data_IF_134099880593
#
_entry.id   IF_134099880593
#
_cell.length_a   1.000
_cell.length_b   1.000
_cell.length_c   1.000
_cell.angle_alpha   90.00
_cell.angle_beta   90.00
_cell.angle_gamma   90.00
#
_symmetry.space_group_name_H-M   'P 1'
#
loop_
_entity.id
_entity.type
_entity.pdbx_description
1 polymer ?
#
# COMPACT_ATOMS: atom_id res chain seq x y z
N UNK A 1 22.36 -0.64 22.50
CA UNK A 1 20.86 -0.51 22.10
C UNK A 1 21.04 -0.14 20.27
N UNK A 2 20.81 -1.13 19.96
CA UNK A 2 20.40 -0.75 18.14
C UNK A 2 18.44 -0.17 17.91
N UNK A 3 18.06 0.98 17.66
CA UNK A 3 17.30 1.30 17.39
C UNK A 3 17.26 0.93 15.31
N UNK A 4 15.84 0.64 15.21
CA UNK A 4 15.70 0.32 14.20
C UNK A 4 14.64 1.52 13.87
N UNK A 5 14.48 2.19 12.78
CA UNK A 5 14.06 3.55 12.26
C UNK A 5 13.15 3.05 11.77
N UNK A 6 12.24 1.75 11.65
CA UNK A 6 11.08 1.70 10.75
C UNK A 6 9.58 2.09 11.27
N UNK A 7 8.83 2.85 11.24
CA UNK A 7 7.73 2.95 11.67
C UNK A 7 6.43 3.50 10.56
N UNK A 8 6.15 2.50 9.41
CA UNK A 8 5.50 2.73 8.52
C UNK A 8 5.15 1.00 8.26
N UNK A 9 3.73 0.61 7.81
CA UNK A 9 3.06 -0.52 7.03
C UNK A 9 3.55 -0.24 5.99
N UNK A 10 4.29 -1.23 5.07
CA UNK A 10 4.49 -1.64 3.46
C UNK A 10 3.53 -2.48 3.56
N UNK A 11 2.10 -1.68 2.87
CA UNK A 11 0.85 -2.76 2.10
C UNK A 11 1.74 -3.07 1.05
N UNK A 12 1.77 -2.44 0.34
CA UNK A 12 2.35 -3.44 -0.90
C UNK A 12 3.50 -2.77 -1.46
N UNK A 13 4.35 -3.32 -2.48
CA UNK A 13 5.46 -2.80 -3.28
C UNK A 13 5.55 -1.63 -3.07
N UNK A 14 4.42 -0.65 -3.35
CA UNK A 14 4.58 0.84 -3.65
C UNK A 14 3.44 1.82 -3.11
N UNK A 15 2.73 1.13 -1.64
CA UNK A 15 1.79 1.61 -1.19
C UNK A 15 2.50 1.22 0.72
N UNK A 16 2.41 2.46 1.04
CA UNK A 16 2.25 2.67 2.64
C UNK A 16 1.71 3.57 3.82
N UNK A 17 1.19 2.72 4.62
CA UNK A 17 0.59 3.01 5.90
C UNK A 17 0.96 3.48 6.88
N UNK A 18 0.41 4.52 7.28
CA UNK A 18 0.84 4.85 8.74
C UNK A 18 0.24 4.80 10.01
N UNK A 19 -0.99 3.94 9.84
CA UNK A 19 -1.21 3.27 10.70
C UNK A 19 -1.90 3.94 11.82
N UNK A 20 -2.21 5.46 11.01
CA UNK A 20 -3.05 6.09 12.01
C UNK A 20 -3.88 6.88 11.86
N UNK A 21 -5.32 5.76 11.85
CA UNK A 21 -6.89 6.32 12.15
C UNK A 21 -7.13 7.45 12.38
N UNK A 22 -6.65 8.15 13.69
CA UNK A 22 -6.81 9.31 14.15
C UNK A 22 -6.30 10.60 13.00
N UNK A 23 -5.07 10.52 12.69
CA UNK A 23 -5.25 11.57 11.52
C UNK A 23 -6.00 12.31 10.74
N UNK A 24 -7.06 11.48 10.08
CA UNK A 24 -7.94 12.23 9.64
C UNK A 24 -9.26 12.95 10.41
N UNK A 25 -9.24 12.51 11.62
CA UNK A 25 -10.00 13.65 13.10
C UNK A 25 -8.96 14.62 13.04
N UNK A 26 -7.66 14.37 13.72
CA UNK A 26 -6.88 14.99 14.07
C UNK A 26 -6.98 16.54 12.91
N UNK A 27 -7.15 16.48 11.90
CA UNK A 27 -6.37 17.26 10.87
C UNK A 27 -7.71 18.15 9.89
N UNK A 28 -8.77 17.22 10.04
CA UNK A 28 -10.28 18.32 9.68
C UNK A 28 -10.91 18.63 11.16
N UNK A 29 -11.31 18.04 12.46
CA UNK A 29 -11.81 17.88 13.07
C UNK A 29 -11.33 19.53 13.65
N UNK A 30 -12.66 20.73 14.02
CA UNK A 30 -11.76 21.26 14.38
C UNK A 30 -12.13 21.29 16.22
N UNK A 31 -12.77 20.69 16.79
CA UNK A 31 -12.55 19.86 18.14
C UNK A 31 -11.43 19.41 18.73
N UNK A 32 -10.54 18.85 18.05
CA UNK A 32 -9.14 18.35 18.25
C UNK A 32 -8.20 19.15 17.51
N UNK A 33 -7.94 20.42 17.22
CA UNK A 33 -6.92 21.23 17.12
C UNK A 33 -5.84 21.58 17.78
N UNK A 34 -6.36 21.27 19.19
CA UNK A 34 -4.63 21.10 19.84
C UNK A 34 -4.50 19.70 19.89
N UNK A 35 -4.48 18.36 19.38
CA UNK A 35 -4.13 17.53 19.41
C UNK A 35 -3.42 17.37 17.95
N UNK A 36 -3.92 18.58 16.81
CA UNK A 36 -3.33 18.37 15.58
C UNK A 36 -1.91 18.22 15.59
N UNK A 37 -0.99 19.11 16.02
CA UNK A 37 0.42 19.48 16.13
C UNK A 37 1.08 17.92 16.76
N UNK A 38 0.51 17.63 17.88
CA UNK A 38 1.30 16.45 18.08
C UNK A 38 1.50 15.22 16.74
N UNK A 39 -0.02 15.43 16.28
CA UNK A 39 -0.70 14.09 14.99
C UNK A 39 0.31 14.48 14.13
N UNK A 40 0.27 15.68 13.67
CA UNK A 40 1.27 16.25 12.28
C UNK A 40 2.94 15.68 12.68
N UNK A 41 3.24 15.91 13.60
CA UNK A 41 4.86 15.65 14.39
C UNK A 41 4.82 14.47 14.60
N UNK A 42 4.02 13.17 14.73
CA UNK A 42 4.01 11.70 14.69
C UNK A 42 4.16 11.53 13.12
N UNK A 43 3.06 11.56 12.51
CA UNK A 43 3.16 11.16 10.93
C UNK A 43 4.33 11.62 10.46
N UNK A 44 4.76 12.66 10.34
CA UNK A 44 6.08 13.28 10.12
C UNK A 44 6.89 12.60 10.11
N UNK A 45 7.44 12.27 11.54
CA UNK A 45 8.30 11.06 12.24
C UNK A 45 8.67 9.78 11.32
N UNK A 46 7.19 9.23 11.23
CA UNK A 46 7.00 8.04 10.45
C UNK A 46 7.39 7.98 9.11
N UNK A 47 6.86 9.52 8.32
CA UNK A 47 7.39 9.27 6.65
C UNK A 47 8.93 9.50 6.56
N UNK A 48 9.48 10.53 7.48
CA UNK A 48 10.96 10.48 7.74
C UNK A 48 11.27 8.94 7.35
N UNK A 49 11.12 8.50 9.12
CA UNK A 49 11.89 6.46 8.47
C UNK A 49 11.44 5.82 7.27
N UNK A 50 10.47 6.32 6.66
CA UNK A 50 10.46 5.60 5.35
C UNK A 50 11.33 6.55 4.24
N UNK A 51 11.84 7.80 4.26
CA UNK A 51 12.85 8.29 3.32
C UNK A 51 13.98 7.51 3.80
N UNK A 52 14.21 7.48 5.56
CA UNK A 52 15.66 6.96 6.17
C UNK A 52 16.02 6.11 5.42
N UNK A 53 14.62 4.50 5.45
CA UNK A 53 14.72 3.24 5.21
C UNK A 53 15.26 3.27 3.53
N UNK A 54 14.26 3.95 2.76
CA UNK A 54 14.53 4.03 1.38
C UNK A 54 16.15 4.64 1.04
N UNK A 55 16.58 5.43 2.08
CA UNK A 55 17.81 6.14 1.64
C UNK A 55 17.90 7.49 1.04
N UNK A 56 16.61 7.89 1.10
CA UNK A 56 16.39 8.81 -0.19
C UNK A 56 16.35 10.05 0.65
N UNK A 57 16.75 11.44 0.19
CA UNK A 57 16.74 12.60 0.74
C UNK A 57 16.16 13.73 -0.52
N UNK A 58 14.57 13.67 -0.03
CA UNK A 58 13.53 14.24 -1.42
C UNK A 58 13.21 15.68 -1.43
N UNK A 59 13.31 16.25 -2.30
CA UNK A 59 12.79 18.26 -2.12
C UNK A 59 11.30 17.43 -1.50
N UNK A 60 10.84 18.36 -0.50
CA UNK A 60 9.44 18.30 -0.14
C UNK A 60 8.49 19.34 -1.03
N UNK A 61 7.70 19.22 -1.49
CA UNK A 61 6.59 20.03 -1.69
C UNK A 61 5.25 19.76 -1.35
N UNK A 62 4.36 20.52 -1.75
CA UNK A 62 2.80 20.68 -0.79
C UNK A 62 1.95 21.13 -1.87
N UNK A 63 0.67 20.90 -1.77
CA UNK A 63 -0.71 21.64 -2.25
C UNK A 63 -0.67 22.74 -1.81
N UNK A 64 -0.55 24.25 -1.84
CA UNK A 64 -0.10 25.33 -1.42
C UNK A 64 -1.61 26.21 -1.11
N UNK A 65 -2.73 25.46 -1.54
CA UNK A 65 -4.26 26.03 -1.44
C UNK A 65 -4.69 25.89 -0.05
N UNK A 66 -4.03 24.79 1.01
CA UNK A 66 -4.54 24.38 2.35
C UNK A 66 -2.60 24.48 3.37
N UNK A 67 -3.08 26.15 3.83
CA UNK A 67 -1.94 26.14 4.98
C UNK A 67 -1.44 25.23 6.06
N UNK A 68 -2.45 24.19 6.09
CA UNK A 68 -2.19 23.26 6.89
C UNK A 68 -1.09 22.11 6.44
N UNK A 69 -0.91 21.76 5.13
CA UNK A 69 0.01 21.44 4.16
C UNK A 69 1.24 21.68 3.96
N UNK A 70 1.58 23.17 4.44
CA UNK A 70 2.53 24.19 4.63
C UNK A 70 3.62 23.71 5.85
N UNK A 71 2.64 24.19 6.87
CA UNK A 71 3.04 23.35 8.26
C UNK A 71 3.73 21.73 8.27
N UNK A 72 2.43 21.27 7.74
CA UNK A 72 3.22 19.49 7.93
C UNK A 72 4.24 19.34 6.88
N UNK A 73 4.66 19.73 5.93
CA UNK A 73 5.65 19.71 4.56
C UNK A 73 6.75 20.33 5.92
N UNK A 74 6.88 21.58 6.69
CA UNK A 74 8.42 21.98 7.02
C UNK A 74 8.33 21.02 8.05
N UNK A 75 7.64 20.49 8.83
CA UNK A 75 8.01 19.47 10.11
C UNK A 75 8.31 18.48 9.67
N UNK A 76 7.92 17.87 8.42
CA UNK A 76 8.40 16.91 7.54
C UNK A 76 10.18 17.16 7.18
N UNK A 77 10.49 17.89 6.58
CA UNK A 77 11.33 18.62 6.34
C UNK A 77 12.27 18.52 7.56
N UNK A 78 11.86 19.25 7.99
CA UNK A 78 12.88 19.36 9.97
C UNK A 78 13.71 17.93 10.23
N UNK A 79 12.06 16.80 10.11
CA UNK A 79 12.50 15.50 10.47
C UNK A 79 13.55 14.70 9.42
N UNK A 80 13.16 15.02 8.20
CA UNK A 80 14.37 14.39 7.00
C UNK A 80 15.77 15.27 7.38
N UNK A 81 15.82 16.39 7.82
CA UNK A 81 17.19 17.14 8.14
C UNK A 81 18.04 16.44 9.19
N UNK A 82 17.59 16.15 10.15
CA UNK A 82 17.95 15.04 11.20
C UNK A 82 18.33 14.17 10.55
N UNK A 83 18.09 12.78 10.09
CA UNK A 83 18.29 12.03 9.50
C UNK A 83 19.29 12.27 8.29
N UNK A 84 19.18 13.09 7.84
CA UNK A 84 20.89 13.69 6.38
C UNK A 84 21.69 13.98 7.48
N UNK A 85 21.60 14.76 8.92
CA UNK A 85 22.67 14.96 9.58
C UNK A 85 23.36 13.49 9.96
N UNK A 86 22.99 12.66 10.76
CA UNK A 86 22.93 11.42 10.84
C UNK A 86 23.73 10.38 9.99
N UNK A 87 22.98 10.02 8.61
CA UNK A 87 23.54 9.94 7.59
C UNK A 87 23.88 11.17 6.47
N UNK A 88 25.30 11.17 6.63
CA UNK A 88 25.84 12.16 5.22
C UNK A 88 25.82 11.51 3.44
N UNK A 89 25.13 9.91 3.43
CA UNK A 89 25.17 9.51 2.25
C UNK A 89 23.65 9.38 2.03
N UNK A 90 22.48 9.56 2.62
CA UNK A 90 21.08 9.44 2.30
C UNK A 90 20.64 10.62 1.33
N UNK A 91 19.92 10.40 0.18
CA UNK A 91 19.98 10.90 -1.18
C UNK A 91 21.11 11.15 -1.75
N UNK A 92 22.23 10.51 -1.47
CA UNK A 92 23.72 10.39 -2.82
C UNK A 92 23.28 9.73 -4.17
N UNK A 93 23.67 10.31 -5.06
CA UNK A 93 23.36 9.58 -6.27
C UNK A 93 22.50 10.41 -7.46
N UNK A 94 22.89 10.05 -8.38
CA UNK A 94 21.79 10.80 -9.84
C UNK A 94 20.23 10.64 -9.94
N UNK A 95 20.01 9.33 -9.16
CA UNK A 95 18.58 9.26 -9.06
C UNK A 95 17.86 9.48 -8.26
N UNK A 96 18.51 9.48 -6.93
CA UNK A 96 17.95 9.85 -5.31
C UNK A 96 17.87 11.07 -5.44
N UNK A 97 18.68 11.95 -5.70
CA UNK A 97 18.60 13.39 -6.07
C UNK A 97 17.98 14.10 -6.87
N UNK A 98 16.67 13.32 -7.36
CA UNK A 98 15.72 13.76 -8.08
C UNK A 98 14.34 13.48 -7.60
N UNK A 99 14.37 12.77 -6.05
CA UNK A 99 13.58 12.41 -5.86
C UNK A 99 12.38 13.69 -5.05
N UNK A 100 11.18 13.40 -4.90
CA UNK A 100 10.18 13.86 -4.25
C UNK A 100 9.28 13.64 -3.72
N UNK A 101 8.88 14.53 -2.61
CA UNK A 101 7.65 14.10 -1.68
C UNK A 101 6.51 15.01 -1.84
N UNK A 102 5.85 14.58 -1.84
CA UNK A 102 4.55 15.41 -2.60
C UNK A 102 3.68 15.49 -1.56
N UNK A 103 3.24 16.34 -0.67
CA UNK A 103 2.40 16.43 0.80
C UNK A 103 0.74 16.77 -0.03
N UNK A 104 -0.18 16.13 -0.30
CA UNK A 104 -1.67 16.41 -0.39
C UNK A 104 -2.35 15.99 0.79
N UNK A 105 -3.37 17.31 1.21
CA UNK A 105 -4.45 16.87 1.49
C UNK A 105 -5.90 16.10 0.85
N UNK A 106 -6.49 15.22 1.46
CA UNK A 106 -7.85 14.42 0.84
C UNK A 106 -9.01 15.65 0.17
N UNK A 107 -8.66 16.77 0.52
CA UNK A 107 -9.63 17.92 -0.23
C UNK A 107 -9.04 18.26 -2.02
N UNK A 108 -7.98 17.34 -2.06
CA UNK A 108 -7.57 17.64 -3.39
C UNK A 108 -8.96 16.66 -4.31
N UNK A 109 -9.35 15.71 -3.66
CA UNK A 109 -9.71 14.46 -5.00
C UNK A 109 -11.36 14.45 -3.73
N UNK A 110 -12.24 15.16 -3.68
CA UNK A 110 -13.54 14.50 -2.86
C UNK A 110 -14.38 13.57 -3.89
N UNK A 111 -13.94 13.22 -4.74
CA UNK A 111 -14.61 12.28 -6.04
C UNK A 111 -14.69 10.77 -5.78
N UNK A 112 -12.92 10.75 -5.87
CA UNK A 112 -12.32 9.62 -6.52
C UNK A 112 -12.54 8.41 -5.25
N UNK A 113 -12.47 8.87 -4.07
CA UNK A 113 -12.64 7.97 -2.96
C UNK A 113 -14.32 7.30 -2.58
N UNK A 114 -15.16 8.17 -3.51
CA UNK A 114 -16.69 7.84 -3.27
C UNK A 114 -17.05 7.10 -4.72
N UNK A 115 -16.31 6.59 -5.32
CA UNK A 115 -17.04 6.42 -6.55
C UNK A 115 -16.59 4.57 -6.19
N UNK A 116 -17.59 4.00 -7.23
CA UNK A 116 -17.85 2.36 -7.16
C UNK A 116 -16.66 2.05 -8.46
N UNK A 117 -15.49 2.02 -7.87
CA UNK A 117 -14.00 1.54 -8.92
C UNK A 117 -14.47 0.31 -9.48
N UNK A 118 -14.00 -0.15 -10.75
CA UNK A 118 -14.35 -1.49 -11.07
C UNK A 118 -12.95 -1.81 -11.82
N UNK A 119 -11.87 -1.91 -11.06
CA UNK A 119 -10.68 -2.40 -10.65
C UNK A 119 -10.64 -3.56 -9.78
N UNK A 120 -10.44 -4.98 -9.89
CA UNK A 120 -11.23 -6.19 -9.05
C UNK A 120 -10.71 -5.55 -7.69
N UNK A 121 -9.31 -4.88 -7.18
CA UNK A 121 -8.94 -5.17 -6.00
C UNK A 121 -9.96 -3.66 -5.08
N UNK A 122 -10.02 -2.61 -5.75
CA UNK A 122 -11.07 -1.38 -5.25
C UNK A 122 -12.40 -2.02 -5.19
N UNK A 123 -13.17 -3.19 -6.12
CA UNK A 123 -14.31 -3.53 -6.29
C UNK A 123 -14.94 -4.51 -5.41
N UNK A 124 -13.57 -5.25 -4.79
CA UNK A 124 -13.77 -6.01 -3.97
C UNK A 124 -13.75 -5.74 -2.66
N UNK A 125 -12.88 -4.59 -2.21
CA UNK A 125 -13.09 -4.09 -0.89
C UNK A 125 -14.03 -2.96 -0.80
N UNK A 126 -14.88 -2.55 -1.52
CA UNK A 126 -15.86 -1.64 -1.72
C UNK A 126 -17.18 -2.66 -1.03
N UNK A 127 -17.04 -3.76 -2.29
CA UNK A 127 -18.39 -4.40 -1.95
C UNK A 127 -18.69 -5.88 -0.85
N UNK A 128 -17.57 -6.24 -1.01
CA UNK A 128 -17.54 -7.40 0.09
C UNK A 128 -16.81 -7.09 1.17
N UNK A 129 -17.56 -7.76 2.39
CA UNK A 129 -16.48 -7.48 3.75
C UNK A 129 -15.21 -8.47 3.69
N UNK A 130 -14.69 -7.29 4.27
CA UNK A 130 -13.05 -7.42 4.41
C UNK A 130 -12.81 -6.80 6.07
N UNK A 131 -11.68 -7.73 6.88
CA UNK A 131 -11.90 -7.43 7.55
C UNK A 131 -9.78 -7.61 7.58
N UNK A 132 -9.08 -6.67 7.94
CA UNK A 132 -7.84 -6.99 7.97
C UNK A 132 -7.06 -7.55 6.32
N UNK A 133 -7.22 -7.23 5.25
CA UNK A 133 -7.12 -7.62 4.18
C UNK A 133 -7.65 -9.42 4.01
N UNK A 134 -8.47 -10.03 5.22
CA UNK A 134 -9.44 -11.08 4.78
C UNK A 134 -10.39 -11.02 4.16
N UNK A 135 -11.01 -11.80 3.22
CA UNK A 135 -12.56 -12.06 2.71
C UNK A 135 -12.81 -13.10 2.94
N UNK A 136 -14.17 -13.31 3.61
CA UNK A 136 -14.83 -14.80 3.34
C UNK A 136 -15.26 -14.85 2.32
N UNK A 137 -15.15 -16.28 1.54
CA UNK A 137 -15.39 -17.08 0.52
C UNK A 137 -16.15 -18.50 0.81
N UNK A 138 -17.46 -18.72 0.40
CA UNK A 138 -18.05 -19.52 0.72
C UNK A 138 -18.01 -20.69 -0.70
N UNK A 139 -17.08 -21.79 -0.08
CA UNK A 139 -16.47 -22.68 -1.16
C UNK A 139 -17.42 -24.18 -0.62
N UNK A 140 -18.30 -24.72 -1.65
CA UNK A 140 -19.31 -25.90 -1.50
C UNK A 140 -19.73 -25.95 -0.21
N UNK A 141 -20.04 -24.64 0.17
CA UNK A 141 -21.20 -24.77 1.66
C UNK A 141 -20.11 -24.48 2.42
N UNK A 142 -18.80 -24.72 2.73
CA UNK A 142 -17.77 -24.46 3.68
C UNK A 142 -17.12 -22.58 3.44
N UNK A 143 -16.78 -21.91 4.55
CA UNK A 143 -16.99 -20.69 4.50
C UNK A 143 -15.20 -20.79 4.72
N UNK A 144 -14.61 -20.19 3.84
CA UNK A 144 -13.25 -20.16 4.14
C UNK A 144 -12.38 -18.86 4.07
N UNK A 145 -11.95 -18.68 5.22
CA UNK A 145 -11.13 -17.21 5.00
C UNK A 145 -9.89 -16.59 4.24
N UNK A 146 -9.84 -15.99 3.53
CA UNK A 146 -8.86 -15.71 2.64
C UNK A 146 -8.05 -14.32 2.59
N UNK A 147 -7.11 -14.09 3.36
CA UNK A 147 -6.08 -13.62 3.42
C UNK A 147 -5.14 -12.74 1.71
N UNK A 148 -5.88 -11.89 1.22
CA UNK A 148 -5.04 -11.76 0.42
C UNK A 148 -4.28 -10.32 0.19
N UNK A 149 -3.27 -10.75 -0.24
CA UNK A 149 -1.53 -9.94 0.15
C UNK A 149 -0.38 -9.78 -1.46
N UNK A 150 0.42 -9.28 -0.98
CA UNK A 150 1.34 -9.50 -2.16
C UNK A 150 2.49 -10.65 -2.10
N UNK A 151 2.24 -12.11 -1.35
CA UNK A 151 2.71 -13.10 -1.49
C UNK A 151 1.60 -13.89 -1.95
N UNK A 152 0.61 -13.81 -2.67
CA UNK A 152 -0.37 -14.00 -4.10
C UNK A 152 0.31 -13.51 -5.30
N UNK A 153 0.47 -14.25 -5.58
CA UNK A 153 1.23 -14.18 -7.37
C UNK A 153 0.18 -13.68 -8.70
N UNK A 154 -1.04 -14.46 -8.20
CA UNK A 154 -2.21 -14.00 -8.90
C UNK A 154 -3.02 -12.44 -8.75
N UNK A 155 -2.89 -12.52 -7.24
CA UNK A 155 -3.54 -11.61 -6.69
C UNK A 155 -2.67 -10.31 -7.46
N UNK A 156 -1.62 -9.74 -7.11
CA UNK A 156 -0.54 -8.86 -7.63
C UNK A 156 -0.74 -8.49 -9.42
N UNK A 157 -0.91 -9.52 -9.93
CA UNK A 157 -0.94 -9.93 -11.50
C UNK A 157 -2.61 -9.47 -11.58
N UNK A 158 -3.49 -9.83 -11.11
CA UNK A 158 -5.09 -9.02 -11.76
C UNK A 158 -5.87 -8.18 -10.56
N UNK A 159 -4.70 -7.93 -9.60
CA UNK A 159 -5.88 -6.59 -8.74
C UNK A 159 -6.08 -4.86 -9.27
N UNK A 160 -5.14 -4.81 -10.33
CA UNK A 160 -5.14 -3.63 -10.73
C UNK A 160 -6.12 -3.23 -12.36
N UNK A 161 -6.77 -4.85 -12.63
CA UNK A 161 -7.49 -4.98 -13.90
C UNK A 161 -8.77 -4.45 -14.03
N UNK A 162 -9.63 -4.25 -14.96
CA UNK A 162 -10.85 -4.14 -14.71
C UNK A 162 -11.56 -5.36 -14.56
N UNK A 163 -12.53 -5.49 -13.63
CA UNK A 163 -13.03 -7.12 -13.10
C UNK A 163 -13.26 -7.73 -14.53
N UNK A 164 -14.07 -7.21 -15.45
CA UNK A 164 -14.40 -8.03 -16.57
C UNK A 164 -13.19 -8.60 -17.24
N UNK A 165 -11.96 -8.04 -17.08
CA UNK A 165 -10.64 -8.55 -17.97
C UNK A 165 -10.17 -9.42 -16.95
N UNK A 166 -10.03 -9.42 -15.65
CA UNK A 166 -9.67 -10.21 -14.42
C UNK A 166 -10.45 -11.54 -14.98
N UNK A 167 -11.49 -11.33 -14.87
CA UNK A 167 -12.39 -12.77 -15.23
C UNK A 167 -11.82 -13.73 -16.19
N UNK A 168 -12.24 -13.04 -17.08
CA UNK A 168 -11.40 -13.61 -18.50
C UNK A 168 -9.66 -14.27 -18.63
N UNK A 169 -9.30 -13.72 -18.00
CA UNK A 169 -7.94 -13.89 -17.70
C UNK A 169 -7.80 -15.09 -16.73
N UNK A 170 -8.73 -15.17 -15.50
CA UNK A 170 -8.80 -15.85 -14.08
C UNK A 170 -9.19 -17.68 -14.96
N UNK A 171 -10.37 -17.65 -16.03
CA UNK A 171 -10.46 -18.29 -17.28
C UNK A 171 -9.85 -19.04 -17.69
N UNK A 172 -9.30 -17.91 -18.74
CA UNK A 172 -7.71 -18.59 -19.36
C UNK A 172 -6.48 -19.39 -18.75
N UNK A 173 -6.23 -18.43 -17.49
CA UNK A 173 -5.50 -19.67 -16.89
C UNK A 173 -5.85 -20.61 -16.23
N UNK A 174 -7.14 -20.66 -15.99
CA UNK A 174 -7.36 -21.98 -15.24
C UNK A 174 -7.36 -23.39 -16.57
N UNK A 175 -7.85 -22.77 -17.80
CA UNK A 175 -8.10 -23.69 -18.85
C UNK A 175 -7.03 -23.88 -19.40
N UNK A 176 -5.58 -23.45 -19.32
CA UNK A 176 -4.39 -23.95 -19.69
C UNK A 176 -3.84 -24.59 -18.39
N UNK A 177 -3.99 -24.25 -16.75
CA UNK A 177 -3.45 -24.80 -16.14
C UNK A 177 -3.90 -26.39 -16.15
N UNK A 178 -5.41 -26.42 -16.37
CA UNK A 178 -6.34 -28.11 -16.41
C UNK A 178 -5.56 -28.54 -17.54
N UNK A 179 -5.15 -28.11 -19.05
CA UNK A 179 -4.69 -28.83 -19.70
C UNK A 179 -3.12 -29.38 -20.04
N UNK A 180 -2.34 -28.43 -19.04
CA UNK A 180 -1.05 -28.44 -18.65
C UNK A 180 -0.59 -29.92 -17.96
N UNK A 181 -2.20 -30.08 -16.99
CA UNK A 181 -2.13 -30.95 -15.39
C UNK A 181 -2.42 -32.66 -16.69
N UNK A 182 -3.36 -32.40 -17.34
CA UNK A 182 -3.41 -33.48 -18.01
C UNK A 182 -2.77 -34.24 -19.09
N UNK A 183 -1.72 -33.15 -19.65
CA UNK A 183 -0.60 -33.78 -20.28
C UNK A 183 -0.02 -34.20 -19.50
N UNK A 184 0.71 -33.51 -18.10
CA UNK A 184 1.58 -34.35 -17.18
C UNK A 184 0.97 -35.82 -17.08
N UNK A 185 -0.19 -35.56 -17.11
CA UNK A 185 -0.67 -37.08 -16.42
C UNK A 185 -0.56 -38.29 -17.13
N UNK A 186 -0.45 -37.78 -18.56
CA UNK A 186 -0.41 -38.24 -19.84
C UNK A 186 0.93 -38.99 -20.37
N UNK A 187 2.13 -38.47 -19.69
CA UNK A 187 3.27 -38.32 -19.22
C UNK A 187 4.36 -39.22 -18.93
N UNK A 188 3.52 -39.70 -17.62
CA UNK A 188 3.66 -40.85 -16.54
C UNK A 188 5.12 -40.05 -15.15
N UNK A 189 5.00 -38.53 -15.25
CA UNK A 189 5.78 -38.10 -14.17
C UNK A 189 4.55 -37.75 -13.22
N UNK A 190 5.28 -38.86 -12.50
CA UNK A 190 4.31 -38.86 -10.90
C UNK A 190 5.15 -37.59 -9.32
N UNK A 191 5.92 -36.76 -9.87
CA UNK A 191 6.73 -36.25 -8.98
C UNK A 191 6.09 -34.95 -8.74
N UNK A 192 5.56 -34.16 -8.73
CA UNK A 192 5.39 -32.62 -8.75
C UNK A 192 3.86 -32.51 -8.71
N UNK A 193 3.29 -33.37 -7.83
CA UNK A 193 1.52 -33.24 -7.79
C UNK A 193 1.21 -32.62 -6.82
N UNK A 194 2.17 -32.59 -5.38
CA UNK A 194 2.15 -32.47 -4.13
C UNK A 194 2.51 -31.19 -3.63
N UNK A 195 2.82 -30.12 -4.09
CA UNK A 195 3.76 -28.96 -3.92
C UNK A 195 2.56 -27.96 -4.34
N UNK A 196 1.38 -27.96 -4.79
CA UNK A 196 0.05 -27.30 -5.66
C UNK A 196 -0.92 -27.29 -4.89
N UNK A 197 -1.36 -27.62 -3.68
CA UNK A 197 -2.42 -27.83 -3.24
C UNK A 197 -2.62 -26.89 -1.23
N UNK A 198 -1.17 -26.49 -1.10
CA UNK A 198 -1.65 -25.79 0.09
C UNK A 198 -1.49 -23.98 -0.49
#
# INVERSE_FOLDING_TARGET
MKHINIAFIPCESQVFSLDFPDGFQCYYNQNKISQRAAAMERMAEQIATLCATLGVYPAVRYRADNERNIEFAQIIQHKLNRYKADDLTMGDGPEKSRSQLLVIDRGVDGVSPLLHELTFQAMAYDLLPSENDVHNCLKSGVEKNVLVNENDDRWKELRHQIIAVAFQNISKNWKTYVNNLKKSLTAGDKSSVSDSLN
#
